data_IF_637711912541
#
_entry.id   IF_637711912541
#
_cell.length_a   1.000
_cell.length_b   1.000
_cell.length_c   1.000
_cell.angle_alpha   90.00
_cell.angle_beta   90.00
_cell.angle_gamma   90.00
#
_symmetry.space_group_name_H-M   'P 1'
#
loop_
_entity.id
_entity.type
_entity.pdbx_description
1 polymer ?
#
# COMPACT_ATOMS: atom_id res chain seq x y z
N UNK A 1 11.14 31.54 20.19
CA UNK A 1 11.04 30.89 21.40
C UNK A 1 9.83 30.63 21.13
N UNK A 2 9.71 28.86 21.45
CA UNK A 2 8.96 27.98 21.27
C UNK A 2 7.91 27.89 22.47
N UNK A 3 7.13 28.19 23.27
CA UNK A 3 6.47 27.95 24.31
C UNK A 3 6.45 26.03 24.52
N UNK A 4 6.58 25.85 25.49
CA UNK A 4 6.41 24.60 25.91
C UNK A 4 4.88 24.09 26.78
N UNK A 5 3.88 23.78 26.12
CA UNK A 5 2.49 23.45 26.76
C UNK A 5 2.75 23.29 28.07
N UNK A 6 1.76 24.00 29.27
CA UNK A 6 1.76 23.30 30.04
C UNK A 6 1.34 21.75 30.42
N UNK A 7 1.13 21.81 31.25
CA UNK A 7 0.63 20.51 31.97
C UNK A 7 -0.77 20.03 31.69
N UNK A 8 -1.48 19.28 31.40
CA UNK A 8 -2.76 19.13 30.98
C UNK A 8 -3.89 18.87 32.32
N UNK A 9 -4.68 19.60 32.51
CA UNK A 9 -5.67 19.81 34.02
C UNK A 9 -6.25 18.16 33.69
N UNK A 10 -6.47 17.02 35.40
CA UNK A 10 -6.95 16.17 35.48
C UNK A 10 -8.27 15.93 34.45
N UNK A 11 -9.03 16.77 34.79
CA UNK A 11 -10.50 16.82 33.70
C UNK A 11 -10.11 16.52 32.58
N UNK A 12 -9.15 17.56 31.79
CA UNK A 12 -8.54 17.41 30.36
C UNK A 12 -8.32 15.80 30.17
N UNK A 13 -7.33 14.96 30.70
CA UNK A 13 -7.22 14.21 30.56
C UNK A 13 -8.02 12.68 30.83
N UNK A 14 -8.78 12.90 31.22
CA UNK A 14 -10.03 11.85 31.75
C UNK A 14 -11.30 11.81 30.75
N UNK A 15 -11.33 13.56 30.16
CA UNK A 15 -11.90 13.68 28.75
C UNK A 15 -11.53 12.96 28.09
N UNK A 16 -10.21 12.78 27.25
CA UNK A 16 -9.89 12.59 26.28
C UNK A 16 -9.58 10.87 26.28
N UNK A 17 -9.25 10.86 27.56
CA UNK A 17 -9.97 8.81 27.87
C UNK A 17 -10.72 8.39 27.67
N UNK A 18 -12.10 9.17 28.46
CA UNK A 18 -13.26 8.84 28.04
C UNK A 18 -13.99 8.40 25.87
N UNK A 19 -13.28 9.68 25.63
CA UNK A 19 -13.69 9.68 24.14
C UNK A 19 -12.43 8.61 23.61
N UNK A 20 -11.77 8.01 23.91
CA UNK A 20 -10.88 6.87 23.14
C UNK A 20 -11.28 5.68 23.70
N UNK A 21 -12.23 5.57 24.64
CA UNK A 21 -13.07 4.13 25.69
C UNK A 21 -14.16 4.38 24.75
N UNK A 22 -14.85 5.26 24.42
CA UNK A 22 -16.12 5.22 23.70
C UNK A 22 -15.76 5.39 22.01
N UNK A 23 -14.79 5.53 21.54
CA UNK A 23 -14.32 5.42 19.97
C UNK A 23 -13.85 3.85 19.86
N UNK A 24 -13.76 3.26 20.99
CA UNK A 24 -13.19 1.52 20.99
C UNK A 24 -14.45 1.05 21.11
N UNK A 25 -15.04 1.35 22.10
CA UNK A 25 -16.74 0.63 22.12
C UNK A 25 -17.03 0.79 20.74
N UNK A 26 -16.98 1.55 20.20
CA UNK A 26 -17.65 1.82 18.74
C UNK A 26 -17.16 1.01 17.64
N UNK A 27 -16.05 1.10 17.99
CA UNK A 27 -15.08 -0.01 16.03
C UNK A 27 -15.37 -1.54 17.07
N UNK A 28 -15.37 -1.79 18.14
CA UNK A 28 -15.81 -2.98 18.61
C UNK A 28 -17.05 -3.86 17.71
N UNK A 29 -18.18 -2.41 17.75
CA UNK A 29 -19.28 -3.10 17.92
C UNK A 29 -18.99 -3.35 16.32
N UNK A 30 -18.83 -2.12 15.29
CA UNK A 30 -18.87 -2.37 13.98
C UNK A 30 -18.08 -3.63 13.36
N UNK A 31 -16.95 -4.13 14.36
CA UNK A 31 -16.20 -5.37 13.87
C UNK A 31 -17.50 -6.43 14.17
N UNK A 32 -17.86 -6.50 15.50
CA UNK A 32 -19.05 -7.94 15.67
C UNK A 32 -19.93 -7.96 14.61
N UNK A 33 -20.34 -6.44 13.94
CA UNK A 33 -21.37 -6.56 12.66
C UNK A 33 -20.96 -7.12 11.73
N UNK A 34 -19.56 -6.48 10.82
CA UNK A 34 -19.69 -7.09 10.07
C UNK A 34 -18.72 -8.56 10.14
N UNK A 35 -18.64 -8.91 11.05
CA UNK A 35 -18.20 -10.63 11.48
C UNK A 35 -19.81 -11.20 11.19
N UNK A 36 -21.08 -10.80 11.58
CA UNK A 36 -22.11 -11.43 11.74
C UNK A 36 -22.73 -10.93 10.38
N UNK A 37 -22.37 -10.13 9.58
CA UNK A 37 -22.60 -10.42 7.96
C UNK A 37 -21.68 -11.23 7.23
N UNK A 38 -20.59 -11.78 7.34
CA UNK A 38 -19.92 -12.31 6.78
C UNK A 38 -19.94 -13.51 6.97
N UNK A 39 -20.92 -13.99 8.32
CA UNK A 39 -21.34 -15.31 8.55
C UNK A 39 -22.58 -15.53 7.73
N UNK A 40 -23.45 -14.43 7.57
CA UNK A 40 -24.94 -15.07 7.28
C UNK A 40 -24.19 -14.79 5.35
N UNK A 41 -23.92 -14.27 4.77
CA UNK A 41 -23.11 -14.24 3.16
C UNK A 41 -22.75 -15.78 3.31
N UNK A 42 -21.53 -16.66 4.24
CA UNK A 42 -21.50 -17.50 4.20
C UNK A 42 -22.42 -18.92 4.23
N UNK A 43 -23.36 -18.53 5.17
CA UNK A 43 -24.86 -19.58 5.08
C UNK A 43 -25.47 -19.35 3.98
N UNK A 44 -25.68 -18.10 2.99
CA UNK A 44 -26.17 -18.11 2.03
C UNK A 44 -25.72 -18.78 0.79
N UNK A 45 -24.63 -19.07 0.85
CA UNK A 45 -23.92 -20.17 0.14
C UNK A 45 -23.62 -21.25 0.08
N UNK A 46 -24.10 -21.73 1.00
CA UNK A 46 -23.81 -23.33 1.19
C UNK A 46 -25.57 -24.22 1.43
N UNK A 47 -26.15 -23.66 0.56
CA UNK A 47 -27.42 -24.01 0.40
C UNK A 47 -27.59 -24.26 -1.04
N UNK A 48 -27.50 -25.18 -1.49
CA UNK A 48 -27.52 -25.96 -3.32
C UNK A 48 -27.12 -27.25 -2.94
N UNK A 49 -28.16 -28.36 -3.31
CA UNK A 49 -28.69 -29.68 -2.96
C UNK A 49 -28.04 -30.11 -4.18
N UNK A 50 -27.71 -31.83 -4.05
CA UNK A 50 -26.27 -32.16 -5.10
C UNK A 50 -26.79 -33.92 -4.06
N UNK A 51 -27.38 -34.69 -4.02
CA UNK A 51 -26.92 -36.14 -4.03
C UNK A 51 -26.65 -36.68 -4.90
N UNK A 52 -25.43 -37.50 -5.07
CA UNK A 52 -25.16 -38.93 -5.67
C UNK A 52 -24.40 -39.74 -5.07
N UNK A 53 -24.76 -40.58 -4.90
CA UNK A 53 -23.59 -41.76 -4.34
C UNK A 53 -23.26 -42.60 -5.41
N UNK A 54 -21.81 -42.64 -5.47
CA UNK A 54 -20.94 -43.71 -6.42
C UNK A 54 -19.64 -43.69 -5.98
N UNK A 55 -19.66 -45.04 -5.09
CA UNK A 55 -18.27 -45.44 -5.00
C UNK A 55 -17.49 -45.46 -6.45
N UNK A 56 -16.14 -45.37 -6.52
CA UNK A 56 -15.50 -45.97 -7.01
C UNK A 56 -14.16 -45.73 -7.61
N UNK A 57 -12.96 -46.21 -7.02
CA UNK A 57 -11.29 -46.29 -7.62
C UNK A 57 -10.74 -44.92 -7.77
N UNK A 58 -9.52 -45.12 -6.90
CA UNK A 58 -8.45 -44.63 -7.08
C UNK A 58 -7.94 -44.75 -8.42
N UNK A 59 -7.91 -43.86 -9.57
CA UNK A 59 -7.21 -43.73 -11.01
C UNK A 59 -6.85 -42.07 -11.30
N UNK A 60 -5.78 -42.24 -11.21
CA UNK A 60 -4.64 -41.40 -11.84
C UNK A 60 -5.41 -39.58 -12.32
N UNK A 61 -5.21 -38.79 -11.35
CA UNK A 61 -5.37 -37.28 -11.50
C UNK A 61 -4.35 -36.98 -12.57
N UNK A 62 -5.25 -36.72 -14.10
CA UNK A 62 -4.38 -35.60 -14.96
C UNK A 62 -4.39 -34.71 -14.92
N UNK A 63 -3.63 -33.57 -14.73
CA UNK A 63 -3.50 -32.61 -14.67
C UNK A 63 -4.63 -31.68 -15.78
N UNK A 64 -5.42 -30.89 -15.49
CA UNK A 64 -6.54 -30.83 -16.01
C UNK A 64 -5.90 -28.98 -16.29
N UNK A 65 -4.98 -28.90 -17.48
CA UNK A 65 -4.59 -27.83 -18.12
C UNK A 65 -6.17 -26.94 -18.29
N UNK A 66 -5.90 -25.90 -17.44
CA UNK A 66 -6.79 -24.95 -17.82
C UNK A 66 -7.23 -24.34 -18.83
N UNK A 67 -7.97 -24.00 -19.64
CA UNK A 67 -8.55 -23.59 -20.96
C UNK A 67 -8.13 -21.91 -20.52
N UNK A 68 -7.18 -21.13 -21.56
CA UNK A 68 -7.18 -19.82 -21.80
C UNK A 68 -8.14 -19.50 -21.35
N UNK A 69 -8.19 -18.36 -20.62
CA UNK A 69 -9.27 -17.82 -20.42
C UNK A 69 -9.13 -15.86 -21.40
N UNK A 70 -9.92 -15.80 -22.59
CA UNK A 70 -9.55 -14.44 -22.71
C UNK A 70 -10.36 -13.15 -22.61
N UNK A 71 -9.67 -12.15 -22.62
CA UNK A 71 -10.01 -10.99 -22.08
C UNK A 71 -11.22 -10.44 -23.31
N UNK A 72 -12.17 -9.26 -23.19
CA UNK A 72 -12.91 -8.59 -24.17
C UNK A 72 -11.57 -8.25 -25.36
N UNK A 73 -10.83 -8.05 -25.14
CA UNK A 73 -9.58 -7.54 -26.23
C UNK A 73 -8.91 -8.89 -26.73
N UNK A 74 -9.33 -10.05 -26.47
CA UNK A 74 -9.08 -11.44 -27.20
C UNK A 74 -7.37 -11.82 -26.63
N UNK A 75 -6.92 -11.55 -25.12
CA UNK A 75 -5.26 -11.44 -24.59
C UNK A 75 -6.25 -12.73 -23.86
N UNK A 76 -4.91 -13.78 -23.68
CA UNK A 76 -5.13 -14.47 -22.58
C UNK A 76 -4.61 -14.51 -21.63
N UNK A 77 -5.42 -14.36 -20.36
CA UNK A 77 -5.41 -13.87 -19.24
C UNK A 77 -5.24 -15.12 -17.76
N UNK A 78 -4.28 -15.41 -17.11
CA UNK A 78 -4.54 -16.11 -16.23
C UNK A 78 -5.62 -15.99 -15.05
N UNK A 79 -5.72 -14.71 -15.16
CA UNK A 79 -7.06 -14.55 -13.72
C UNK A 79 -7.97 -14.29 -14.24
N UNK A 80 -9.35 -14.80 -13.25
CA UNK A 80 -10.57 -14.73 -13.64
C UNK A 80 -11.41 -12.99 -12.95
N UNK A 81 -10.58 -12.17 -13.44
CA UNK A 81 -10.58 -10.77 -13.68
C UNK A 81 -9.96 -10.01 -14.39
N UNK A 82 -10.11 -9.01 -14.99
CA UNK A 82 -9.64 -8.51 -15.97
C UNK A 82 -9.44 -7.13 -15.35
N UNK A 83 -7.85 -6.99 -15.28
CA UNK A 83 -7.84 -5.43 -15.59
C UNK A 83 -7.75 -4.59 -16.28
N UNK A 84 -9.25 -4.21 -17.13
CA UNK A 84 -9.58 -3.22 -18.02
C UNK A 84 -8.40 -2.30 -17.79
N UNK A 85 -7.47 -2.20 -18.78
CA UNK A 85 -6.25 -1.24 -19.15
C UNK A 85 -7.08 0.04 -19.43
N UNK A 86 -6.86 1.00 -18.05
CA UNK A 86 -7.42 2.07 -18.10
C UNK A 86 -6.56 3.39 -18.76
N UNK A 87 -7.11 3.61 -20.04
CA UNK A 87 -6.34 4.74 -20.97
C UNK A 87 -5.57 5.43 -20.12
N UNK A 88 -4.08 5.42 -20.12
CA UNK A 88 -3.60 6.09 -20.04
C UNK A 88 -3.65 7.91 -19.48
N UNK A 89 -4.50 8.56 -18.95
CA UNK A 89 -4.93 10.01 -19.10
C UNK A 89 -3.31 10.57 -20.08
N UNK A 90 -3.17 11.46 -21.02
CA UNK A 90 -2.32 11.42 -21.33
C UNK A 90 -1.81 12.90 -20.72
N UNK A 91 -1.36 12.94 -19.60
CA UNK A 91 -1.08 14.38 -19.03
C UNK A 91 -0.02 14.50 -19.44
N UNK A 92 1.41 15.25 -19.60
CA UNK A 92 2.00 15.66 -19.41
C UNK A 92 2.70 15.55 -18.41
N UNK A 93 4.14 15.56 -17.99
CA UNK A 93 4.54 15.40 -16.38
C UNK A 93 4.79 17.01 -16.34
N UNK A 94 4.35 17.62 -14.88
CA UNK A 94 4.67 18.62 -14.27
C UNK A 94 5.87 19.54 -14.47
N UNK A 95 6.67 18.45 -14.45
CA UNK A 95 8.51 18.60 -14.83
C UNK A 95 8.83 19.13 -16.34
N UNK A 96 7.93 18.60 -17.04
CA UNK A 96 8.30 18.52 -18.51
C UNK A 96 7.77 19.99 -19.09
N UNK A 97 6.20 20.22 -18.61
CA UNK A 97 5.89 21.04 -18.90
C UNK A 97 6.49 22.71 -18.43
N UNK A 98 6.63 22.72 -17.08
CA UNK A 98 7.73 23.43 -16.18
C UNK A 98 8.88 24.18 -17.25
N UNK A 99 9.47 22.95 -17.89
CA UNK A 99 10.75 23.06 -18.84
C UNK A 99 10.54 23.52 -19.78
N UNK A 100 8.66 23.22 -20.60
CA UNK A 100 8.56 23.74 -21.87
C UNK A 100 8.21 25.28 -21.53
N UNK A 101 7.67 25.79 -20.10
CA UNK A 101 7.56 26.97 -20.18
C UNK A 101 8.65 27.76 -20.43
N UNK A 102 9.81 27.77 -19.26
CA UNK A 102 11.11 27.97 -19.24
C UNK A 102 11.68 28.01 -20.46
N UNK A 103 11.66 27.17 -21.39
CA UNK A 103 12.24 27.48 -22.76
C UNK A 103 11.62 28.41 -23.37
N UNK A 104 10.09 28.53 -23.71
CA UNK A 104 8.98 29.48 -24.14
C UNK A 104 9.68 31.23 -23.66
N UNK A 105 10.35 30.88 -22.80
CA UNK A 105 10.23 32.64 -21.71
C UNK A 105 11.54 32.98 -22.14
N UNK A 106 13.01 31.98 -22.23
CA UNK A 106 14.12 32.18 -22.21
C UNK A 106 13.80 32.58 -23.98
N UNK A 107 13.75 31.67 -25.00
CA UNK A 107 13.33 32.51 -26.54
C UNK A 107 12.78 33.94 -26.81
N UNK A 108 11.80 33.84 -25.83
CA UNK A 108 11.22 35.46 -26.06
C UNK A 108 12.24 36.46 -25.33
N UNK A 109 12.93 36.00 -24.40
CA UNK A 109 13.74 36.86 -23.85
C UNK A 109 14.91 36.90 -24.89
N UNK A 110 15.88 36.05 -25.38
CA UNK A 110 16.68 36.22 -25.90
C UNK A 110 16.32 36.48 -27.25
N UNK A 111 15.39 36.94 -28.18
CA UNK A 111 14.68 38.03 -28.91
C UNK A 111 14.50 39.05 -28.37
N UNK A 112 14.02 39.52 -27.12
CA UNK A 112 14.04 40.95 -26.73
C UNK A 112 15.56 41.25 -26.25
N UNK A 113 16.01 40.46 -25.96
CA UNK A 113 17.65 41.11 -26.04
C UNK A 113 18.55 41.04 -27.31
N UNK A 114 18.00 40.80 -28.32
CA UNK A 114 18.65 40.98 -29.68
C UNK A 114 18.22 42.03 -30.27
N UNK A 115 17.15 42.75 -29.96
CA UNK A 115 16.63 43.80 -30.38
C UNK A 115 15.76 43.21 -30.97
N UNK A 116 15.16 42.46 -31.41
CA UNK A 116 13.89 41.77 -31.94
C UNK A 116 12.20 41.84 -31.74
N UNK A 117 12.34 43.10 -30.78
CA UNK A 117 11.08 43.37 -29.80
C UNK A 117 9.38 43.05 -29.99
N UNK A 118 9.40 43.42 -31.53
CA UNK A 118 8.49 43.53 -32.29
C UNK A 118 7.78 41.88 -32.61
N UNK A 119 8.94 40.87 -33.07
CA UNK A 119 8.77 39.27 -33.40
C UNK A 119 8.23 38.78 -32.09
N UNK A 120 9.20 39.14 -30.54
CA UNK A 120 9.09 38.56 -29.53
C UNK A 120 7.51 38.88 -28.96
N UNK A 121 7.01 40.07 -29.30
CA UNK A 121 5.46 40.24 -29.03
C UNK A 121 4.58 39.32 -30.14
N UNK A 122 4.83 39.29 -30.90
CA UNK A 122 3.89 38.61 -31.96
C UNK A 122 4.24 37.41 -31.62
N UNK A 123 5.24 36.45 -31.33
CA UNK A 123 5.08 35.29 -30.47
C UNK A 123 4.48 34.98 -29.46
N UNK A 124 4.20 36.22 -28.79
CA UNK A 124 3.61 35.96 -27.14
C UNK A 124 2.39 35.80 -27.45
N UNK A 125 1.99 37.05 -28.26
CA UNK A 125 0.45 37.35 -29.23
C UNK A 125 -0.12 35.57 -29.70
N UNK A 126 0.68 34.89 -30.44
CA UNK A 126 0.46 33.60 -31.20
C UNK A 126 0.28 32.62 -29.80
N UNK A 127 1.11 32.74 -28.80
CA UNK A 127 0.96 31.67 -28.12
C UNK A 127 -0.19 31.60 -26.95
N UNK A 128 -0.76 32.87 -26.68
CA UNK A 128 -1.40 33.43 -26.33
C UNK A 128 -3.01 32.98 -26.66
N UNK A 129 -3.38 33.22 -28.39
CA UNK A 129 -4.39 32.85 -28.96
C UNK A 129 -4.41 31.63 -29.17
N UNK A 130 -3.23 30.41 -29.44
CA UNK A 130 -2.83 29.04 -29.34
C UNK A 130 -3.67 28.97 -27.97
N UNK A 131 -3.26 28.98 -26.88
CA UNK A 131 -4.04 28.58 -25.61
C UNK A 131 -5.12 28.62 -25.29
N UNK A 132 -6.14 30.47 -26.14
CA UNK A 132 -7.23 30.26 -26.10
C UNK A 132 -8.11 29.52 -26.66
N UNK A 133 -7.42 29.03 -28.13
CA UNK A 133 -7.92 27.66 -28.88
C UNK A 133 -8.34 26.59 -28.39
N UNK A 134 -6.87 25.97 -27.19
CA UNK A 134 -6.82 24.98 -26.38
C UNK A 134 -7.83 24.97 -25.79
N UNK A 135 -8.13 25.95 -25.09
CA UNK A 135 -9.18 26.03 -24.04
C UNK A 135 -10.16 25.73 -24.42
N UNK A 136 -10.60 26.52 -25.51
CA UNK A 136 -12.41 26.24 -26.35
C UNK A 136 -12.52 25.02 -26.70
N UNK A 137 -11.47 24.11 -27.50
CA UNK A 137 -11.51 23.02 -27.82
C UNK A 137 -11.67 21.83 -26.66
N UNK A 138 -11.86 22.78 -25.52
CA UNK A 138 -11.91 21.68 -23.91
C UNK A 138 -10.73 20.94 -23.60
N UNK A 139 -9.37 21.48 -23.99
CA UNK A 139 -7.98 20.84 -23.26
C UNK A 139 -7.36 21.43 -21.87
N UNK A 140 -7.33 20.67 -21.53
CA UNK A 140 -6.84 21.45 -20.21
C UNK A 140 -5.04 21.75 -19.89
N UNK A 141 -5.44 23.28 -20.51
CA UNK A 141 -4.00 24.09 -20.47
C UNK A 141 -3.26 24.05 -18.89
N UNK A 142 -2.47 23.84 -18.91
CA UNK A 142 -1.27 23.94 -17.42
C UNK A 142 -0.62 24.54 -17.44
N UNK A 143 -0.35 25.96 -17.38
CA UNK A 143 0.37 26.45 -17.58
C UNK A 143 0.79 27.68 -16.33
N UNK A 144 0.23 27.80 -15.36
CA UNK A 144 0.75 27.88 -14.28
C UNK A 144 1.92 27.76 -13.55
N UNK A 145 3.60 28.26 -13.56
CA UNK A 145 4.54 27.47 -12.80
C UNK A 145 4.29 27.71 -11.30
N UNK A 146 3.39 28.04 -10.48
CA UNK A 146 3.56 28.14 -9.23
C UNK A 146 2.64 26.75 -8.76
N UNK A 147 1.52 26.38 -9.89
CA UNK A 147 1.33 25.18 -9.25
C UNK A 147 1.88 23.81 -10.05
N UNK A 148 2.02 24.05 -10.87
CA UNK A 148 3.00 23.38 -11.49
C UNK A 148 4.07 22.90 -10.15
N UNK A 149 4.76 23.77 -9.47
CA UNK A 149 5.82 23.60 -8.66
C UNK A 149 5.15 23.07 -7.05
N UNK A 150 4.05 23.61 -6.75
CA UNK A 150 3.06 23.09 -5.88
C UNK A 150 3.08 21.11 -6.30
N UNK A 151 2.81 21.14 -7.79
CA UNK A 151 2.33 19.40 -8.06
C UNK A 151 3.77 18.67 -7.75
N UNK A 152 4.97 19.24 -8.17
CA UNK A 152 5.86 18.47 -7.86
C UNK A 152 6.44 18.33 -6.43
N UNK A 153 6.01 19.30 -5.75
CA UNK A 153 6.49 19.06 -4.17
C UNK A 153 5.35 17.92 -3.89
N UNK A 154 4.11 18.10 -3.97
CA UNK A 154 3.08 16.90 -3.56
C UNK A 154 3.68 15.60 -4.10
N UNK A 155 4.30 15.70 -5.09
CA UNK A 155 4.03 13.94 -5.90
C UNK A 155 5.19 13.16 -5.49
N UNK A 156 6.75 14.72 -4.55
CA UNK A 156 8.33 14.49 -4.16
C UNK A 156 7.22 13.69 -2.64
N UNK A 157 6.49 14.62 -1.95
CA UNK A 157 6.20 13.93 -0.30
C UNK A 157 5.44 13.03 -0.30
N UNK A 158 4.74 12.10 -1.63
CA UNK A 158 3.81 11.31 -1.55
C UNK A 158 4.33 10.17 -1.44
N UNK A 159 5.28 10.15 -3.10
CA UNK A 159 6.71 9.09 -2.90
C UNK A 159 7.96 9.09 -1.81
N UNK A 160 8.09 10.00 -1.08
CA UNK A 160 8.66 9.87 0.38
C UNK A 160 7.93 9.52 1.72
N UNK A 161 6.74 9.52 1.44
CA UNK A 161 5.88 8.54 2.51
C UNK A 161 5.41 7.39 2.02
N UNK A 162 5.53 6.88 0.74
CA UNK A 162 5.12 5.78 0.37
C UNK A 162 6.89 4.79 0.64
N UNK A 163 7.67 5.29 0.19
CA UNK A 163 9.36 4.67 0.65
C UNK A 163 8.90 4.25 2.04
N UNK A 164 8.86 5.07 2.86
CA UNK A 164 8.84 5.13 4.75
C UNK A 164 7.72 3.61 4.67
N UNK A 165 6.84 3.85 3.99
CA UNK A 165 5.66 2.92 4.55
C UNK A 165 6.10 1.41 3.91
N UNK A 166 6.99 1.65 2.99
CA UNK A 166 7.84 0.16 2.35
C UNK A 166 8.62 -0.27 3.48
N UNK A 167 9.71 0.57 3.54
CA UNK A 167 10.97 0.27 4.58
C UNK A 167 10.17 -0.45 5.86
N UNK A 168 9.40 0.33 6.40
CA UNK A 168 8.45 -0.13 7.92
C UNK A 168 7.57 -1.55 7.58
N UNK A 169 7.09 -1.70 6.02
CA UNK A 169 6.91 -3.05 5.97
C UNK A 169 7.50 -3.90 6.11
N UNK A 170 8.77 -4.18 5.01
CA UNK A 170 10.16 -5.01 5.10
C UNK A 170 10.63 -5.02 6.33
N UNK A 171 10.76 -3.99 7.25
CA UNK A 171 11.56 -3.83 8.61
C UNK A 171 10.12 -4.87 9.61
N UNK A 172 8.95 -4.75 9.49
CA UNK A 172 8.07 -5.60 10.25
C UNK A 172 7.90 -6.85 10.49
N UNK A 173 8.07 -7.35 8.15
CA UNK A 173 8.09 -8.44 8.33
C UNK A 173 9.63 -9.24 8.30
N UNK A 174 10.63 -8.77 8.62
CA UNK A 174 12.11 -9.45 8.94
C UNK A 174 11.90 -9.56 10.64
N UNK A 175 11.51 -8.48 11.10
CA UNK A 175 10.96 -8.46 12.85
C UNK A 175 10.17 -9.80 13.41
N UNK A 176 9.04 -9.67 12.61
CA UNK A 176 8.10 -11.00 12.13
C UNK A 176 8.50 -12.38 12.13
N UNK A 177 9.99 -12.55 11.27
CA UNK A 177 10.57 -13.74 11.24
C UNK A 177 11.41 -14.00 11.71
N UNK A 178 12.32 -13.22 12.43
CA UNK A 178 13.22 -13.56 13.20
C UNK A 178 12.48 -13.39 14.60
N UNK A 179 11.59 -12.99 15.02
CA UNK A 179 10.58 -13.70 16.69
C UNK A 179 10.33 -15.20 16.38
N UNK A 180 9.66 -15.50 15.17
CA UNK A 180 9.48 -16.81 15.14
C UNK A 180 10.41 -17.35 15.14
N UNK A 181 11.54 -17.60 14.59
CA UNK A 181 12.70 -18.38 14.84
C UNK A 181 13.32 -17.95 16.49
N UNK A 182 13.01 -16.97 16.82
CA UNK A 182 13.95 -16.91 18.64
C UNK A 182 13.11 -17.80 19.01
N UNK A 183 11.70 -17.97 18.95
CA UNK A 183 10.44 -18.67 19.37
C UNK A 183 11.12 -20.22 19.59
N UNK A 184 11.14 -20.39 18.55
CA UNK A 184 11.79 -21.85 17.35
C UNK A 184 12.68 -22.52 18.38
N UNK A 185 13.89 -21.43 18.59
CA UNK A 185 15.22 -22.12 19.58
C UNK A 185 14.84 -21.80 20.92
N UNK A 186 14.34 -21.07 21.32
CA UNK A 186 13.69 -20.85 22.60
C UNK A 186 13.26 -22.34 22.88
N UNK A 187 12.31 -23.33 22.02
CA UNK A 187 11.40 -24.28 22.50
C UNK A 187 12.16 -25.23 22.42
N UNK A 188 13.18 -25.35 21.65
CA UNK A 188 14.43 -25.97 20.90
C UNK A 188 15.57 -26.46 22.06
N UNK A 189 15.70 -25.31 22.78
CA UNK A 189 16.50 -25.70 24.25
C UNK A 189 15.97 -25.88 24.77
N UNK A 190 14.78 -25.00 25.71
CA UNK A 190 14.16 -25.92 26.21
C UNK A 190 13.73 -27.31 26.22
N UNK A 191 13.24 -27.96 24.96
CA UNK A 191 13.29 -29.06 24.76
C UNK A 191 14.81 -30.06 25.40
N UNK A 192 16.12 -29.51 24.99
CA UNK A 192 17.03 -30.29 24.81
C UNK A 192 17.42 -30.19 26.65
N UNK A 193 17.10 -28.87 27.34
CA UNK A 193 17.13 -29.01 28.64
C UNK A 193 16.63 -30.03 29.74
N UNK A 194 15.15 -30.00 28.85
CA UNK A 194 14.54 -31.00 29.35
C UNK A 194 14.44 -32.47 29.41
N UNK A 195 15.20 -32.74 28.16
CA UNK A 195 15.71 -34.60 28.17
C UNK A 195 16.94 -34.31 28.77
N UNK A 196 18.08 -33.28 28.94
CA UNK A 196 19.12 -33.52 30.18
C UNK A 196 18.64 -34.09 31.41
N UNK A 197 17.91 -32.73 32.10
CA UNK A 197 17.12 -33.27 33.52
C UNK A 197 16.25 -34.63 33.77
N UNK A 198 15.43 -34.65 32.79
CA UNK A 198 14.99 -36.38 33.17
C UNK A 198 15.58 -37.18 33.02
N UNK A 199 16.99 -37.19 32.26
CA UNK A 199 18.13 -38.17 32.08
C UNK A 199 19.01 -38.18 33.48
N UNK A 200 18.92 -37.03 34.03
CA UNK A 200 19.45 -36.88 35.18
C UNK A 200 18.57 -37.50 36.17
N UNK A 201 17.40 -36.87 36.37
CA UNK A 201 16.53 -37.64 37.39
C UNK A 201 16.07 -39.23 37.30
N UNK A 202 16.37 -39.55 36.19
CA UNK A 202 16.19 -41.02 36.24
C UNK A 202 17.72 -41.52 37.10
N UNK A 203 18.77 -41.43 36.46
CA UNK A 203 19.81 -41.90 37.23
C UNK A 203 19.79 -41.77 38.42
N UNK A 204 19.65 -40.56 39.30
CA UNK A 204 19.57 -40.37 40.40
C UNK A 204 18.47 -41.29 41.88
N UNK A 205 17.28 -41.54 40.31
CA UNK A 205 16.36 -42.57 40.74
C UNK A 205 16.73 -44.40 40.84
N UNK A 206 17.73 -44.21 40.18
CA UNK A 206 18.50 -45.37 40.12
C UNK A 206 19.72 -45.39 41.21
N UNK A 207 19.59 -44.59 41.95
CA UNK A 207 21.00 -44.93 43.04
C UNK A 207 22.38 -44.04 42.05
N UNK A 208 22.30 -43.92 41.02
CA UNK A 208 23.76 -43.36 40.17
C UNK A 208 23.82 -41.96 40.83
N UNK A 209 24.49 -42.03 41.91
CA UNK A 209 25.25 -40.45 42.59
C UNK A 209 25.83 -39.90 41.30
N UNK A 210 25.27 -38.45 41.66
CA UNK A 210 25.97 -37.93 40.46
C UNK A 210 26.91 -36.76 41.39
N UNK A 211 28.09 -36.74 41.68
CA UNK A 211 28.53 -35.61 42.22
C UNK A 211 29.02 -34.15 41.59
N UNK A 212 28.23 -33.43 41.60
CA UNK A 212 28.75 -32.17 41.30
C UNK A 212 28.22 -31.67 40.36
N UNK A 213 26.50 -32.07 39.86
CA UNK A 213 25.52 -31.54 39.10
C UNK A 213 24.26 -31.65 39.60
#
# INVERSE_FOLDING_TARGET
MKTKKGPQSEKAKKKKEAKKLKKNKEFKKVLVTAAKSIKNQQAKLGEGDGNDDEKESKKDIKPVVPKPVFNEEGKIVFSKFDFAQKKKKSHKNPREILREIKATDKKINELKESGEVEKALEMKNELAWKKAFDKVEGKKVKDDPKLLYKAIKKRKVEKKKAKKQWTERKQKVEKDIAARQKKRQENLDKRSKDKQKNKLKKAAKKGRVIPGF
#
